data_IF_621297931643
#
_entry.id   IF_621297931643
#
_cell.length_a   1.000
_cell.length_b   1.000
_cell.length_c   1.000
_cell.angle_alpha   90.00
_cell.angle_beta   90.00
_cell.angle_gamma   90.00
#
_symmetry.space_group_name_H-M   'P 1'
#
loop_
_entity.id
_entity.type
_entity.pdbx_description
1 polymer ?
#
# COMPACT_ATOMS: atom_id res chain seq x y z
N UNK A 1 15.74 13.46 5.45
CA UNK A 1 16.16 14.20 4.31
C UNK A 1 14.86 13.48 3.30
N UNK A 2 14.40 14.87 2.79
CA UNK A 2 13.19 14.44 1.75
C UNK A 2 13.37 14.15 0.21
N UNK A 3 13.52 12.74 -0.07
CA UNK A 3 13.39 12.19 -1.37
C UNK A 3 13.12 12.78 -2.36
N UNK A 4 13.12 13.41 -3.45
CA UNK A 4 12.72 13.53 -4.85
C UNK A 4 12.43 12.25 -5.20
N UNK A 5 10.72 11.73 -5.62
CA UNK A 5 10.26 10.87 -6.55
C UNK A 5 10.50 10.76 -8.24
N UNK A 6 11.09 11.94 -8.74
CA UNK A 6 11.11 11.78 -10.35
C UNK A 6 12.54 11.09 -10.65
N UNK A 7 12.27 10.36 -11.90
CA UNK A 7 12.70 9.18 -12.28
C UNK A 7 13.12 7.64 -11.27
N UNK A 8 12.42 7.75 -9.96
CA UNK A 8 12.03 6.67 -9.14
C UNK A 8 11.43 5.50 -9.39
N UNK A 9 12.34 4.46 -9.49
CA UNK A 9 11.11 3.28 -10.05
C UNK A 9 10.25 2.81 -8.51
N UNK A 10 8.86 2.78 -8.56
CA UNK A 10 8.07 2.11 -7.61
C UNK A 10 6.98 1.49 -8.02
N UNK A 11 6.93 0.13 -7.14
CA UNK A 11 6.03 -0.68 -7.04
C UNK A 11 4.85 -0.81 -6.60
N UNK A 12 3.54 -0.76 -6.97
CA UNK A 12 2.94 -0.33 -6.21
C UNK A 12 1.70 -1.28 -5.97
N UNK A 13 1.35 -2.21 -5.32
CA UNK A 13 0.82 -3.52 -5.32
C UNK A 13 -0.82 -3.05 -4.79
N UNK A 14 -1.72 -3.64 -5.44
CA UNK A 14 -3.26 -2.84 -5.56
C UNK A 14 -3.41 -1.91 -6.42
N UNK A 15 -2.89 -1.69 -7.80
CA UNK A 15 -3.08 -0.99 -8.07
C UNK A 15 -3.92 -0.50 -9.13
N UNK A 16 -4.83 -1.62 -9.31
CA UNK A 16 -5.99 -1.52 -10.36
C UNK A 16 -7.33 -1.00 -9.73
N UNK A 17 -7.29 -0.40 -8.57
CA UNK A 17 -8.35 0.53 -7.75
C UNK A 17 -8.02 0.89 -6.75
N UNK A 18 -8.77 2.18 -6.32
CA UNK A 18 -8.81 2.77 -5.15
C UNK A 18 -7.54 3.86 -4.56
N UNK A 19 -6.66 3.40 -3.22
CA UNK A 19 -6.22 3.93 -3.07
C UNK A 19 -4.83 3.45 -3.88
N UNK A 20 -4.57 1.98 -3.95
CA UNK A 20 -3.09 1.98 -5.07
C UNK A 20 -3.27 2.47 -6.78
N UNK A 21 -4.57 2.90 -7.39
CA UNK A 21 -4.84 3.55 -8.36
C UNK A 21 -4.49 4.72 -8.26
N UNK A 22 -5.29 5.82 -7.34
CA UNK A 22 -4.60 7.21 -6.50
C UNK A 22 -3.35 7.52 -6.69
N UNK A 23 -2.83 6.39 -6.13
CA UNK A 23 -1.05 6.70 -5.67
C UNK A 23 -0.09 6.74 -6.93
N UNK A 24 -0.48 5.87 -7.62
CA UNK A 24 -0.13 5.37 -9.09
C UNK A 24 -0.09 6.76 -9.84
N UNK A 25 -1.04 7.44 -9.98
CA UNK A 25 -1.55 8.41 -10.79
C UNK A 25 -0.41 9.91 -9.94
N UNK A 26 -0.52 9.88 -8.71
CA UNK A 26 0.24 10.55 -7.46
C UNK A 26 1.75 10.57 -8.11
N UNK A 27 2.14 9.35 -8.22
CA UNK A 27 3.68 9.30 -8.55
C UNK A 27 4.06 9.32 -10.12
N UNK A 28 3.06 9.08 -10.78
CA UNK A 28 3.70 9.64 -12.21
C UNK A 28 3.60 11.22 -12.23
N UNK A 29 2.73 11.76 -12.06
CA UNK A 29 2.13 13.23 -11.60
C UNK A 29 3.69 13.74 -11.09
N UNK A 30 4.37 13.11 -10.28
CA UNK A 30 6.09 13.42 -9.18
C UNK A 30 7.12 13.05 -10.30
N UNK A 31 6.23 12.77 -11.56
CA UNK A 31 7.76 11.92 -12.11
C UNK A 31 8.73 10.92 -12.16
N UNK A 32 7.82 10.09 -11.23
CA UNK A 32 8.15 8.98 -11.00
C UNK A 32 7.37 7.75 -11.96
N UNK A 33 8.69 6.71 -11.91
CA UNK A 33 7.80 5.34 -12.84
C UNK A 33 7.07 4.11 -12.11
N UNK A 34 5.97 4.14 -12.32
CA UNK A 34 5.41 3.35 -11.47
C UNK A 34 5.19 2.18 -11.92
N UNK A 35 5.23 1.10 -10.86
CA UNK A 35 4.96 -0.18 -11.52
C UNK A 35 3.85 -0.94 -10.76
N UNK A 36 2.80 -1.34 -11.78
CA UNK A 36 1.43 -1.35 -11.64
C UNK A 36 1.15 -2.81 -11.25
N UNK A 37 0.91 -3.15 -9.71
CA UNK A 37 0.94 -4.88 -9.71
C UNK A 37 -0.54 -4.84 -9.18
N UNK A 38 -1.10 -6.18 -9.89
CA UNK A 38 -2.39 -6.29 -8.99
C UNK A 38 -2.87 -7.64 -9.96
N UNK A 39 -4.52 -8.42 -9.58
CA UNK A 39 -4.71 -9.20 -10.46
C UNK A 39 -5.46 -8.71 -12.13
N UNK A 40 -6.15 -8.00 -12.08
CA UNK A 40 -7.15 -7.42 -13.14
C UNK A 40 -6.47 -6.95 -13.56
N UNK A 41 -5.85 -7.53 -15.28
CA UNK A 41 -4.72 -6.95 -15.91
C UNK A 41 -5.38 -5.89 -16.69
N UNK A 42 -6.78 -6.33 -17.29
CA UNK A 42 -7.49 -5.07 -18.11
C UNK A 42 -7.75 -4.02 -17.51
N UNK A 43 -8.17 -3.48 -15.84
CA UNK A 43 -7.63 -2.49 -15.57
C UNK A 43 -5.89 -2.06 -15.01
N UNK A 44 -4.74 -2.55 -15.24
CA UNK A 44 -3.92 -2.53 -15.30
C UNK A 44 -3.13 -2.00 -16.56
N UNK A 45 -3.55 -2.43 -17.49
CA UNK A 45 -3.70 -1.48 -19.18
C UNK A 45 -4.22 -0.45 -19.66
N UNK A 46 -5.33 -0.60 -18.76
CA UNK A 46 -5.75 0.76 -19.12
C UNK A 46 -5.34 2.01 -18.50
N UNK A 47 -4.85 1.85 -17.46
CA UNK A 47 -4.22 2.54 -16.42
C UNK A 47 -2.57 2.74 -16.91
N UNK A 48 -2.21 1.81 -17.69
CA UNK A 48 -0.78 2.15 -17.75
C UNK A 48 -0.99 3.20 -19.14
N UNK A 49 -2.05 2.67 -20.37
CA UNK A 49 -2.16 3.34 -21.27
C UNK A 49 -2.38 5.10 -21.10
N UNK A 50 -2.85 5.37 -19.51
CA UNK A 50 -2.91 6.82 -19.28
C UNK A 50 -1.77 7.43 -18.47
N UNK A 51 -0.97 6.61 -18.19
CA UNK A 51 -0.03 6.62 -17.41
C UNK A 51 0.99 6.02 -18.25
N UNK A 52 1.29 6.98 -19.47
CA UNK A 52 2.67 6.56 -20.29
C UNK A 52 4.16 5.65 -19.99
N UNK A 53 4.79 6.36 -18.51
CA UNK A 53 5.67 5.93 -18.06
C UNK A 53 5.61 4.27 -17.35
N UNK A 54 4.00 4.04 -16.92
CA UNK A 54 3.87 2.80 -16.01
C UNK A 54 4.01 1.47 -16.55
N UNK A 55 4.59 0.59 -15.65
CA UNK A 55 4.44 -1.07 -15.98
C UNK A 55 3.84 -1.43 -15.44
N UNK A 56 2.79 -1.93 -16.19
CA UNK A 56 1.52 -2.94 -16.01
C UNK A 56 2.34 -4.56 -15.67
N UNK A 57 2.13 -4.96 -14.29
CA UNK A 57 2.56 -6.73 -14.09
C UNK A 57 1.32 -7.05 -13.42
N UNK A 58 0.77 -7.87 -14.19
CA UNK A 58 -0.31 -8.90 -13.31
C UNK A 58 0.11 -9.73 -12.65
N UNK A 59 -0.27 -9.63 -11.45
CA UNK A 59 0.48 -10.38 -10.15
C UNK A 59 -0.49 -10.55 -9.07
N UNK A 60 -0.42 -12.09 -8.85
CA UNK A 60 -1.17 -12.29 -7.71
C UNK A 60 -0.62 -12.36 -5.99
N UNK A 61 -0.71 -11.50 -5.38
CA UNK A 61 0.22 -11.44 -4.20
C UNK A 61 0.22 -12.41 -3.17
N UNK A 62 -0.97 -13.10 -3.38
CA UNK A 62 -0.59 -14.83 -2.68
C UNK A 62 0.22 -15.78 -2.98
N UNK A 63 0.70 -15.55 -4.57
CA UNK A 63 1.67 -16.26 -5.01
C UNK A 63 3.40 -15.78 -4.77
N UNK A 64 4.18 -16.03 -4.20
CA UNK A 64 5.47 -15.66 -3.81
C UNK A 64 6.18 -16.08 -5.11
N UNK A 65 5.97 -17.01 -6.03
CA UNK A 65 6.80 -17.03 -7.34
C UNK A 65 6.61 -15.68 -8.37
N UNK A 66 5.19 -15.29 -8.37
CA UNK A 66 4.61 -13.93 -8.67
C UNK A 66 5.46 -12.85 -8.53
N UNK A 67 5.42 -12.61 -6.93
CA UNK A 67 5.86 -11.97 -6.34
C UNK A 67 7.29 -11.73 -6.64
N UNK A 68 8.16 -12.51 -6.79
CA UNK A 68 9.69 -12.52 -7.31
C UNK A 68 9.51 -12.16 -8.85
N UNK A 69 8.37 -12.87 -9.38
CA UNK A 69 8.55 -12.43 -10.79
C UNK A 69 8.12 -10.79 -10.88
N UNK A 70 7.47 -10.05 -10.37
CA UNK A 70 7.21 -8.91 -10.86
C UNK A 70 8.18 -7.88 -10.81
N UNK A 71 9.26 -8.01 -9.13
CA UNK A 71 10.67 -7.81 -8.77
C UNK A 71 11.31 -7.72 -10.03
N UNK A 72 11.95 -9.11 -10.15
CA UNK A 72 12.53 -9.55 -11.63
C UNK A 72 12.27 -8.78 -12.53
N UNK A 73 11.11 -8.64 -13.25
CA UNK A 73 10.54 -7.77 -14.46
C UNK A 73 10.73 -6.09 -14.01
N UNK A 74 10.82 -5.67 -12.77
CA UNK A 74 11.10 -4.27 -12.93
C UNK A 74 12.08 -4.26 -12.81
N UNK A 75 13.31 -4.80 -12.20
CA UNK A 75 14.67 -4.80 -12.16
C UNK A 75 15.10 -4.84 -14.06
N UNK A 76 14.82 -6.10 -14.36
CA UNK A 76 15.05 -5.88 -16.10
C UNK A 76 14.57 -5.00 -16.36
N UNK A 77 13.57 -4.57 -16.33
CA UNK A 77 12.99 -3.06 -17.16
C UNK A 77 13.79 -1.78 -17.29
N UNK A 78 14.06 -1.36 -15.65
CA UNK A 78 13.99 0.26 -14.92
C UNK A 78 15.73 -0.45 -14.86
N UNK A 79 16.37 -1.48 -14.06
CA UNK A 79 17.30 -1.85 -13.83
C UNK A 79 17.78 -1.08 -12.20
N UNK A 80 16.58 -0.97 -11.42
CA UNK A 80 16.47 -0.65 -10.15
C UNK A 80 14.65 -0.65 -9.56
N UNK A 81 14.70 -1.03 -8.47
CA UNK A 81 14.02 -0.40 -6.99
C UNK A 81 13.81 0.42 -5.94
N UNK A 82 13.16 1.78 -6.29
CA UNK A 82 13.44 2.52 -4.98
C UNK A 82 12.68 2.78 -4.25
N UNK A 83 10.98 1.93 -4.68
CA UNK A 83 10.27 1.94 -3.24
C UNK A 83 9.46 0.96 -3.84
N UNK A 84 8.43 0.44 -2.66
CA UNK A 84 7.40 -0.42 -2.80
C UNK A 84 6.35 0.07 -1.72
N UNK A 85 5.37 -0.04 -2.39
CA UNK A 85 3.71 0.33 -1.24
C UNK A 85 2.89 -0.85 -1.89
N UNK A 86 3.28 -1.62 -0.53
CA UNK A 86 2.43 -2.60 -0.05
C UNK A 86 0.66 -1.89 0.44
N UNK A 87 -0.14 -2.19 -0.79
CA UNK A 87 -1.57 -1.82 -0.84
C UNK A 87 -2.56 -2.79 -0.94
N UNK A 88 -1.86 -3.91 -2.13
CA UNK A 88 -3.20 -5.01 -1.89
C UNK A 88 -2.96 -5.49 -0.80
N UNK A 89 -4.77 -5.71 -0.15
CA UNK A 89 -5.57 -6.94 0.28
C UNK A 89 -7.04 -6.48 -0.62
N UNK A 90 -7.52 -7.07 1.29
CA UNK A 90 -8.72 -7.65 1.64
C UNK A 90 -9.05 -7.73 2.66
N UNK A 91 -10.18 -7.43 2.89
CA UNK A 91 -10.95 -7.03 3.92
C UNK A 91 -12.17 -8.24 4.60
N UNK A 92 -12.12 -8.18 5.44
CA UNK A 92 -13.07 -9.36 6.18
C UNK A 92 -13.56 -9.07 7.20
N UNK A 93 -15.53 -9.02 7.25
CA UNK A 93 -16.16 -8.59 8.08
C UNK A 93 -17.48 -9.60 8.73
N UNK A 94 -17.64 -9.63 10.53
CA UNK A 94 -17.75 -10.89 10.49
C UNK A 94 -17.88 -11.01 12.34
N UNK A 95 -18.46 -11.81 12.61
CA UNK A 95 -18.16 -12.00 14.24
C UNK A 95 -17.34 -12.89 14.53
N UNK A 96 -16.30 -12.77 15.53
CA UNK A 96 -15.35 -13.79 15.71
C UNK A 96 -15.62 -15.31 15.34
N UNK A 97 -17.02 -15.09 16.57
CA UNK A 97 -17.19 -17.00 16.23
C UNK A 97 -17.63 -17.28 15.35
N UNK A 98 -18.16 -16.61 13.92
CA UNK A 98 -18.73 -17.14 12.94
C UNK A 98 -17.23 -17.05 11.95
N UNK A 99 -16.16 -16.45 12.21
CA UNK A 99 -15.32 -16.51 11.03
C UNK A 99 -15.06 -18.01 10.56
N UNK A 100 -15.03 -18.17 9.77
CA UNK A 100 -14.58 -19.45 8.89
C UNK A 100 -12.48 -19.69 9.16
N UNK A 101 -11.95 -20.24 9.65
CA UNK A 101 -11.18 -20.72 9.69
C UNK A 101 -10.04 -20.53 7.82
N UNK A 102 -10.73 -21.61 7.38
CA UNK A 102 -10.19 -21.17 5.78
C UNK A 102 -10.24 -19.88 5.29
N UNK A 103 -11.34 -18.94 5.23
CA UNK A 103 -11.97 -18.11 4.65
C UNK A 103 -10.13 -16.97 5.69
N UNK A 104 -9.85 -16.46 6.81
CA UNK A 104 -9.00 -16.21 7.34
C UNK A 104 -7.73 -16.81 6.98
N UNK A 105 -7.41 -17.80 6.49
CA UNK A 105 -6.13 -18.13 6.42
C UNK A 105 -5.71 -17.63 4.97
N UNK A 106 -6.91 -17.48 3.98
CA UNK A 106 -6.90 -16.85 2.94
C UNK A 106 -6.76 -15.35 2.65
N UNK A 107 -7.25 -14.78 3.78
CA UNK A 107 -7.35 -13.45 3.97
C UNK A 107 -5.79 -13.20 5.02
N UNK A 108 -5.52 -13.60 5.45
CA UNK A 108 -3.97 -13.43 5.94
C UNK A 108 -2.52 -14.01 4.71
N UNK A 109 -3.02 -14.94 4.25
CA UNK A 109 -2.03 -15.38 2.77
C UNK A 109 -1.90 -13.50 1.52
N UNK A 110 -3.02 -13.04 1.74
CA UNK A 110 -2.75 -12.08 1.00
C UNK A 110 -2.06 -11.05 2.10
N UNK A 111 -3.28 -10.54 3.02
CA UNK A 111 -2.79 -9.12 3.92
C UNK A 111 -1.70 -9.29 4.77
N UNK A 112 -0.93 -10.23 4.74
CA UNK A 112 0.32 -10.72 5.73
C UNK A 112 1.73 -11.48 5.18
N UNK A 113 1.08 -12.52 4.10
CA UNK A 113 2.45 -13.21 3.45
C UNK A 113 2.59 -12.61 2.33
N UNK A 114 1.68 -12.43 1.31
CA UNK A 114 2.21 -11.22 0.54
C UNK A 114 3.07 -10.27 0.66
N UNK A 115 2.64 -9.46 1.92
CA UNK A 115 3.73 -8.06 2.55
C UNK A 115 5.12 -8.29 2.31
N UNK A 116 4.98 -9.69 3.15
CA UNK A 116 6.45 -10.28 3.28
C UNK A 116 6.97 -10.80 2.55
N UNK A 117 6.23 -11.73 1.44
CA UNK A 117 7.19 -12.24 0.40
C UNK A 117 7.30 -10.96 -0.69
N UNK A 118 6.85 -9.66 -0.54
CA UNK A 118 7.30 -8.42 -1.23
C UNK A 118 8.54 -8.40 -1.05
N UNK A 119 8.48 -7.88 0.79
CA UNK A 119 9.64 -6.88 1.22
C UNK A 119 10.69 -8.24 0.99
N UNK A 120 10.50 -9.26 0.93
CA UNK A 120 12.12 -10.29 0.92
C UNK A 120 12.04 -10.29 -0.87
N UNK A 121 11.18 -9.89 -1.87
CA UNK A 121 11.83 -9.79 -3.24
C UNK A 121 12.52 -8.47 -3.48
N UNK A 122 11.91 -7.48 -3.03
CA UNK A 122 12.82 -6.18 -3.17
C UNK A 122 14.23 -5.47 -2.06
N UNK A 123 14.20 -6.34 -1.17
CA UNK A 123 15.52 -5.82 -0.18
C UNK A 123 16.42 -6.74 -0.49
N UNK A 124 16.98 -7.48 -1.36
CA UNK A 124 17.87 -7.81 -1.82
C UNK A 124 18.64 -6.57 -2.94
N UNK A 125 17.29 -6.45 -3.68
CA UNK A 125 17.86 -5.35 -4.41
C UNK A 125 17.73 -3.96 -4.01
N UNK A 126 17.41 -3.21 -3.07
CA UNK A 126 17.74 -2.19 -2.22
C UNK A 126 18.47 -2.02 -1.65
N UNK A 127 19.64 -3.17 -1.05
CA UNK A 127 20.82 -3.43 -0.46
C UNK A 127 21.43 -3.32 -1.38
N UNK A 128 21.52 -3.85 -2.32
CA UNK A 128 22.27 -3.76 -3.37
C UNK A 128 22.48 -2.35 -3.72
N UNK A 129 21.89 -1.49 -3.99
CA UNK A 129 21.55 0.04 -4.10
C UNK A 129 22.09 0.81 -3.04
N UNK A 130 21.98 0.06 -1.82
CA UNK A 130 22.08 1.03 -0.38
C UNK A 130 21.10 1.85 -0.13
N UNK A 131 20.07 2.09 -1.00
CA UNK A 131 19.13 2.53 -0.64
C UNK A 131 17.73 2.47 -0.87
N UNK A 132 16.53 2.20 0.28
CA UNK A 132 15.39 2.01 -0.55
C UNK A 132 13.80 2.78 0.06
N UNK A 133 12.80 2.59 -0.49
CA UNK A 133 11.46 2.79 0.75
C UNK A 133 10.79 2.15 0.81
N UNK A 134 10.28 1.71 1.67
CA UNK A 134 8.99 1.11 1.65
C UNK A 134 7.82 1.51 2.64
N UNK A 135 6.44 1.19 1.98
CA UNK A 135 5.52 1.99 2.41
C UNK A 135 4.66 0.37 2.73
N UNK A 136 4.50 0.25 3.79
CA UNK A 136 2.98 -0.58 4.33
C UNK A 136 1.43 -0.01 4.42
N UNK A 137 0.85 -0.30 4.04
CA UNK A 137 -0.56 0.17 4.27
C UNK A 137 -1.06 -0.65 5.29
N UNK A 138 -1.69 0.05 6.16
CA UNK A 138 -1.79 -0.75 7.27
C UNK A 138 -3.45 -0.45 7.59
N UNK A 139 -4.17 -0.02 8.85
CA UNK A 139 -5.13 0.43 8.79
C UNK A 139 -5.89 0.86 10.10
N UNK A 140 -6.75 2.12 10.05
CA UNK A 140 -7.12 2.66 11.37
C UNK A 140 -7.68 1.59 12.80
N UNK A 141 -8.27 0.25 11.61
CA UNK A 141 -8.91 -0.79 12.52
C UNK A 141 -8.21 -0.93 13.49
N UNK A 142 -6.86 -1.16 13.63
CA UNK A 142 -5.83 -1.96 14.56
C UNK A 142 -5.78 -0.83 15.73
N UNK A 143 -6.17 0.46 15.66
CA UNK A 143 -6.47 1.29 16.84
C UNK A 143 -7.21 1.51 17.46
N UNK A 144 -8.69 1.63 16.47
CA UNK A 144 -10.25 1.28 16.99
C UNK A 144 -10.75 0.47 17.59
N UNK A 145 -10.25 -0.92 16.95
CA UNK A 145 -10.50 -2.35 16.96
C UNK A 145 -12.68 -2.31 16.58
N UNK A 146 -12.77 -1.80 15.90
CA UNK A 146 -14.16 -2.11 15.60
C UNK A 146 -14.85 -3.33 16.01
N UNK A 147 -15.74 -3.69 16.16
CA UNK A 147 -16.88 -4.81 16.10
C UNK A 147 -17.15 -5.63 14.72
N UNK A 148 -16.58 -7.09 14.47
CA UNK A 148 -17.24 -7.34 13.25
C UNK A 148 -15.47 -7.56 12.55
N UNK A 149 -14.37 -6.56 12.50
CA UNK A 149 -12.99 -6.11 11.88
C UNK A 149 -12.21 -7.27 12.59
N UNK A 150 -12.49 -8.32 13.23
CA UNK A 150 -11.49 -8.70 13.99
C UNK A 150 -10.25 -9.49 13.67
N UNK A 151 -10.93 -10.46 12.44
CA UNK A 151 -9.98 -11.07 11.24
C UNK A 151 -9.23 -9.96 10.64
N UNK A 152 -9.53 -9.27 10.22
CA UNK A 152 -8.84 -7.98 9.18
C UNK A 152 -8.20 -7.36 10.09
N UNK A 153 -8.30 -6.65 11.27
CA UNK A 153 -7.45 -5.75 12.17
C UNK A 153 -6.73 -6.79 12.59
N UNK A 154 -6.71 -8.04 12.87
CA UNK A 154 -5.66 -8.35 13.62
C UNK A 154 -4.48 -8.72 12.25
N UNK A 155 -4.90 -9.20 11.03
CA UNK A 155 -3.76 -8.99 10.03
C UNK A 155 -3.22 -7.98 10.03
N UNK A 156 -4.11 -6.76 9.86
CA UNK A 156 -3.28 -5.24 9.51
C UNK A 156 -2.39 -5.44 10.95
N UNK A 157 -2.78 -5.55 12.25
CA UNK A 157 -1.85 -5.49 13.40
C UNK A 157 -0.46 -6.86 13.38
N UNK A 158 -0.76 -7.30 12.63
CA UNK A 158 0.59 -8.52 11.90
C UNK A 158 1.37 -7.81 11.21
N UNK A 159 0.81 -6.78 9.89
CA UNK A 159 1.53 -5.98 8.96
C UNK A 159 2.47 -5.00 9.77
N UNK A 160 1.32 -4.12 11.11
CA UNK A 160 2.51 -3.51 11.82
C UNK A 160 3.34 -3.71 12.45
N UNK A 161 3.89 -4.49 13.16
CA UNK A 161 4.59 -5.44 13.73
C UNK A 161 5.57 -6.10 12.77
N UNK A 162 5.36 -6.47 11.50
CA UNK A 162 6.27 -6.83 10.96
C UNK A 162 6.90 -5.60 10.12
N UNK A 163 6.42 -4.23 9.99
CA UNK A 163 6.90 -2.94 10.03
C UNK A 163 7.85 -2.55 10.78
N UNK A 164 7.23 -2.33 12.09
CA UNK A 164 8.29 -1.78 12.81
C UNK A 164 9.43 -2.83 12.79
N UNK A 165 9.70 -4.54 12.97
CA UNK A 165 10.74 -4.98 12.85
C UNK A 165 11.54 -5.03 11.67
N UNK A 166 10.96 -4.50 10.28
CA UNK A 166 11.84 -4.44 9.34
C UNK A 166 12.48 -3.20 9.32
N UNK A 167 11.75 -1.86 9.48
CA UNK A 167 11.91 -0.54 9.84
C UNK A 167 13.53 -1.18 10.87
N UNK A 168 13.63 -1.85 11.73
CA UNK A 168 15.02 -1.95 12.43
C UNK A 168 15.96 -2.76 11.63
N UNK A 169 15.48 -4.03 11.55
CA UNK A 169 16.99 -4.57 10.58
C UNK A 169 17.31 -4.05 9.62
N UNK A 170 16.23 -3.41 8.74
CA UNK A 170 16.71 -2.63 7.25
C UNK A 170 17.36 -0.99 7.48
N UNK A 171 17.93 -0.80 8.93
CA UNK A 171 18.50 0.84 9.03
C UNK A 171 19.94 1.20 8.33
N UNK A 172 20.56 0.02 8.34
CA UNK A 172 21.58 0.01 8.38
C UNK A 172 22.04 -0.32 6.55
N UNK A 173 20.97 -0.68 5.92
CA UNK A 173 20.76 -0.69 4.63
C UNK A 173 20.64 0.12 3.81
N UNK A 174 20.47 1.45 4.56
CA UNK A 174 19.77 2.34 3.83
C UNK A 174 18.21 2.21 3.52
N UNK A 175 17.17 1.73 3.96
CA UNK A 175 16.46 1.19 3.93
C UNK A 175 15.07 1.63 4.48
N UNK A 176 14.75 2.57 4.60
CA UNK A 176 13.50 3.05 5.00
C UNK A 176 12.12 2.33 5.03
N UNK A 177 11.74 1.65 6.24
CA UNK A 177 9.85 1.28 5.93
C UNK A 177 9.31 1.91 6.97
N UNK A 178 7.79 2.66 6.32
CA UNK A 178 7.20 3.32 6.79
C UNK A 178 5.86 2.97 7.04
N UNK A 179 4.55 2.73 7.99
CA UNK A 179 3.31 2.37 8.38
C UNK A 179 2.59 3.82 8.17
N UNK A 180 1.56 3.42 7.57
CA UNK A 180 0.20 4.23 6.66
C UNK A 180 -0.79 3.49 7.55
N UNK A 181 -1.49 4.43 8.45
CA UNK A 181 -3.21 3.78 8.59
C UNK A 181 -4.64 4.62 8.34
N UNK A 182 -4.63 4.30 7.04
CA UNK A 182 -5.88 4.85 6.40
C UNK A 182 -7.16 4.79 7.58
N UNK A 183 -7.86 5.94 7.50
CA UNK A 183 -9.09 5.44 7.96
C UNK A 183 -10.19 5.21 7.18
N UNK A 184 -11.37 5.08 7.17
CA UNK A 184 -12.76 5.13 6.57
C UNK A 184 -12.05 5.69 4.86
N UNK A 185 -12.10 5.26 3.69
CA UNK A 185 -11.48 5.42 2.69
C UNK A 185 -12.70 5.03 1.83
N UNK A 186 -12.92 6.31 0.60
CA UNK A 186 -14.25 5.74 -0.17
C UNK A 186 -13.51 5.21 -1.47
N UNK A 187 -13.79 3.96 -1.28
CA UNK A 187 -13.26 3.04 -2.28
C UNK A 187 -13.94 1.92 -2.60
N UNK A 188 -14.03 0.67 -3.55
CA UNK A 188 -14.36 -0.41 -4.07
C UNK A 188 -14.33 -1.54 -2.49
N UNK A 189 -12.83 -1.20 -2.15
CA UNK A 189 -12.77 -2.59 -1.10
C UNK A 189 -13.65 -2.30 0.26
N UNK A 190 -13.56 -4.12 0.59
CA UNK A 190 -14.70 -4.26 1.38
C UNK A 190 -16.50 -4.61 0.55
N UNK A 191 -16.25 -4.78 -1.02
CA UNK A 191 -17.24 -4.50 -1.36
C UNK A 191 -17.90 -3.35 -1.36
N UNK A 192 -17.14 -2.02 -1.50
CA UNK A 192 -17.74 -0.89 -1.53
C UNK A 192 -18.96 -0.80 -0.69
N UNK A 193 -18.27 -1.07 0.81
CA UNK A 193 -18.68 -0.69 1.99
C UNK A 193 -18.91 1.02 2.31
N UNK A 194 -18.11 1.70 2.11
CA UNK A 194 -18.01 2.90 1.98
C UNK A 194 -17.68 3.89 0.66
N UNK A 195 -18.24 3.48 -0.12
CA UNK A 195 -18.18 4.05 -1.16
C UNK A 195 -19.26 5.25 -1.47
N UNK A 196 -20.30 5.38 -0.78
CA UNK A 196 -21.18 6.32 -0.51
C UNK A 196 -21.13 6.58 0.98
N UNK A 197 -21.50 8.04 1.02
CA UNK A 197 -21.17 8.36 2.31
C UNK A 197 -22.58 8.32 3.32
N UNK A 198 -23.24 7.73 3.06
CA UNK A 198 -24.57 7.12 3.67
C UNK A 198 -24.28 5.83 4.88
N UNK A 199 -23.12 4.99 4.39
CA UNK A 199 -22.68 3.91 5.17
C UNK A 199 -21.62 4.39 5.91
N UNK A 200 -21.06 5.82 5.87
CA UNK A 200 -19.78 5.93 6.95
C UNK A 200 -20.60 5.86 8.10
N UNK A 201 -19.84 5.27 9.04
CA UNK A 201 -20.60 5.26 11.10
C UNK A 201 -20.28 6.73 11.38
N UNK A 202 -21.12 7.11 12.56
CA UNK A 202 -21.50 8.43 13.10
C UNK A 202 -20.15 8.83 13.71
N UNK A 203 -19.47 9.98 13.20
CA UNK A 203 -18.48 10.77 13.57
C UNK A 203 -17.16 10.31 13.08
N UNK A 204 -17.19 9.14 11.63
CA UNK A 204 -16.06 9.05 10.73
C UNK A 204 -16.17 9.71 9.91
N UNK A 205 -15.10 10.15 8.89
CA UNK A 205 -14.96 10.81 7.35
C UNK A 205 -14.70 10.19 6.36
N UNK A 206 -15.14 9.54 5.63
CA UNK A 206 -15.02 9.21 4.40
C UNK A 206 -13.64 9.94 3.24
N UNK A 207 -11.99 9.17 3.58
CA UNK A 207 -11.53 10.13 3.39
C UNK A 207 -11.44 9.86 1.53
N UNK A 208 -10.64 10.51 0.30
CA UNK A 208 -10.58 10.28 -0.44
C UNK A 208 -9.42 9.42 -1.10
N UNK A 209 -9.88 8.66 -2.37
CA UNK A 209 -8.31 7.58 -2.29
C UNK A 209 -6.80 8.47 -2.40
N UNK A 210 -7.17 9.62 -3.53
CA UNK A 210 -6.12 10.60 -3.52
C UNK A 210 -5.56 11.52 -2.51
N UNK A 211 -6.63 11.41 -1.47
CA UNK A 211 -5.22 12.19 -0.06
C UNK A 211 -4.72 10.93 0.57
N UNK A 212 -5.17 10.05 0.68
CA UNK A 212 -4.57 8.37 1.00
C UNK A 212 -3.14 8.30 0.05
N UNK A 213 -3.37 8.87 -0.79
CA UNK A 213 -2.41 8.81 -2.07
C UNK A 213 -1.26 9.82 -1.69
N UNK A 214 -1.49 10.87 -1.22
CA UNK A 214 -0.54 11.86 -0.71
C UNK A 214 -0.08 11.67 0.45
N UNK A 215 -0.88 10.93 1.49
CA UNK A 215 -0.35 10.56 2.67
C UNK A 215 1.18 9.57 2.38
N UNK A 216 0.89 8.06 1.69
CA UNK A 216 1.82 7.60 0.90
C UNK A 216 3.00 8.21 0.12
N UNK A 217 2.91 9.14 -0.55
CA UNK A 217 4.23 9.68 -1.01
C UNK A 217 4.49 10.63 -0.48
N UNK A 218 4.14 11.07 0.72
CA UNK A 218 4.52 11.75 1.77
C UNK A 218 5.47 10.69 2.18
N UNK A 219 5.03 9.37 3.06
CA UNK A 219 5.92 8.23 3.49
C UNK A 219 7.32 8.24 2.68
N UNK A 220 6.78 7.99 1.34
CA UNK A 220 8.01 7.52 0.11
C UNK A 220 9.00 8.79 0.51
N UNK A 221 8.83 10.17 0.65
CA UNK A 221 9.37 11.08 0.41
C UNK A 221 10.50 11.39 1.73
N UNK A 222 9.45 11.18 3.04
CA UNK A 222 10.27 11.38 4.25
C UNK A 222 10.76 10.37 5.11
N UNK A 223 10.48 9.04 4.98
CA UNK A 223 11.15 7.76 5.28
C UNK A 223 10.24 8.31 6.70
N UNK A 224 9.25 8.80 7.28
CA UNK A 224 8.45 9.14 8.22
C UNK A 224 8.20 7.62 8.90
N UNK A 225 8.27 7.01 9.91
CA UNK A 225 7.58 6.08 10.55
C UNK A 225 6.62 5.44 10.42
N UNK A 226 5.59 6.23 10.72
CA UNK A 226 4.52 6.02 11.36
C UNK A 226 3.31 7.43 10.91
N UNK A 227 2.25 6.83 9.92
CA UNK A 227 1.41 8.00 9.79
C UNK A 227 0.18 8.13 9.46
N UNK A 228 -0.40 8.28 10.87
CA UNK A 228 -1.96 7.52 11.39
C UNK A 228 -3.34 8.58 10.49
N UNK A 229 -3.59 8.35 9.89
CA UNK A 229 -5.06 9.38 9.15
C UNK A 229 -5.79 9.69 9.74
N UNK A 230 -6.28 10.53 10.39
CA UNK A 230 -7.32 10.95 11.55
C UNK A 230 -8.64 10.51 11.28
N UNK A 231 -9.14 9.82 11.91
CA UNK A 231 -10.59 9.42 11.69
C UNK A 231 -12.03 10.52 11.42
N UNK A 232 -11.68 11.97 11.72
CA UNK A 232 -12.50 12.96 12.49
C UNK A 232 -12.34 13.29 10.64
N UNK A 233 -13.06 15.05 11.05
CA UNK A 233 -13.16 15.65 9.68
C UNK A 233 -11.58 16.23 9.40
N UNK A 234 -10.84 16.74 10.67
CA UNK A 234 -9.50 17.26 10.70
C UNK A 234 -8.35 16.60 9.56
N UNK A 235 -8.21 16.84 8.05
CA UNK A 235 -7.29 16.47 7.45
C UNK A 235 -5.84 17.78 7.64
N UNK A 236 -5.49 16.86 7.84
CA UNK A 236 -3.92 17.66 7.86
C UNK A 236 -3.36 17.87 6.61
N UNK A 237 -3.24 19.57 6.28
CA UNK A 237 -3.02 19.90 4.87
C UNK A 237 -1.27 18.93 5.06
N UNK A 238 -0.99 18.99 4.13
CA UNK A 238 0.25 18.27 3.80
C UNK A 238 1.12 19.53 2.47
N UNK A 239 1.41 20.51 2.64
CA UNK A 239 1.82 22.10 1.90
C UNK A 239 2.85 21.21 1.16
N UNK A 240 3.81 20.21 1.74
CA UNK A 240 4.70 19.54 0.41
C UNK A 240 4.08 19.14 -1.07
N UNK A 241 3.06 18.98 -0.83
CA UNK A 241 1.88 18.05 -2.28
C UNK A 241 1.40 19.34 -2.65
N UNK A 242 1.20 20.48 -2.42
CA UNK A 242 0.50 21.63 -3.22
C UNK A 242 1.84 22.33 -4.20
N UNK A 243 2.70 21.29 -4.77
CA UNK A 243 4.08 21.86 -5.70
C UNK A 243 2.98 21.38 -7.32
N UNK A 244 2.31 22.32 -8.35
CA UNK A 244 1.33 22.29 -9.23
C UNK A 244 3.16 21.79 -9.85
#
# INVERSE_FOLDING_TARGET
>A
MNVDLAGRVIIVTGASSGIGEATARLLHRAGALPVLAARRADRLTALSAELDTALPVPTDMTDPAQVRGLVDLTVKRHGRVDGLVNNAGASFHGRLEDIDPFEYTHLLQLNVIGVLSAIQAVVPVMRSQGAGRIVNVSSGTTVIAPPGAGAYAASKAAVNMLSTVARKELADDGIDVSLVLPSVTATEFGGGMFRDDGNVPSGLVAHSPEYVGRVILRALRTGEERIDIPHGPEQPEFPELSGS
#
